data_IF_284871253510
#
_entry.id   IF_284871253510
#
_cell.length_a   1.000
_cell.length_b   1.000
_cell.length_c   1.000
_cell.angle_alpha   90.00
_cell.angle_beta   90.00
_cell.angle_gamma   90.00
#
_symmetry.space_group_name_H-M   'P 1'
#
loop_
_entity.id
_entity.type
_entity.pdbx_description
1 polymer ?
#
# COMPACT_ATOMS: atom_id res chain seq x y z
N UNK A 1 -9.95 1.07 13.00
CA UNK A 1 -9.35 0.45 12.26
C UNK A 1 -8.90 1.04 11.04
N UNK A 2 -7.81 2.20 10.89
CA UNK A 2 -7.30 2.87 9.79
C UNK A 2 -7.78 2.29 8.40
N UNK A 3 -8.02 3.18 7.76
CA UNK A 3 -8.27 2.71 6.26
C UNK A 3 -7.44 2.65 5.34
N UNK A 4 -7.22 0.94 5.04
CA UNK A 4 -5.90 0.50 4.19
C UNK A 4 -5.65 1.51 3.13
N UNK A 5 -6.98 1.64 2.41
CA UNK A 5 -6.41 2.50 0.93
C UNK A 5 -5.96 3.71 1.22
N UNK A 6 -6.34 4.26 2.34
CA UNK A 6 -5.53 5.90 2.53
C UNK A 6 -4.40 5.91 3.18
N UNK A 7 -3.35 4.39 3.89
CA UNK A 7 -2.59 4.34 4.58
C UNK A 7 -1.81 3.47 3.26
N UNK A 8 -2.03 3.09 1.99
CA UNK A 8 -1.57 2.88 1.05
C UNK A 8 -1.42 3.78 0.05
N UNK A 9 -2.16 4.94 -0.28
CA UNK A 9 -1.85 6.71 -0.72
C UNK A 9 -1.02 7.46 -0.33
N UNK A 10 -0.46 7.51 1.00
CA UNK A 10 -0.04 7.53 1.95
C UNK A 10 1.40 7.10 1.93
N UNK A 11 1.75 5.64 1.52
CA UNK A 11 2.62 5.02 1.63
C UNK A 11 3.74 5.61 0.42
N UNK A 12 2.68 5.68 -0.88
CA UNK A 12 3.05 5.92 -2.65
C UNK A 12 3.93 7.37 -2.55
N UNK A 13 2.77 8.50 -1.75
CA UNK A 13 3.44 9.45 -1.75
C UNK A 13 4.88 9.82 -0.93
N UNK A 14 4.85 8.99 0.46
CA UNK A 14 6.54 8.59 1.10
C UNK A 14 7.65 8.19 -0.28
N UNK A 15 6.68 7.54 -1.29
CA UNK A 15 7.79 6.83 -2.15
C UNK A 15 7.68 8.02 -3.05
N UNK A 16 7.25 9.00 -3.45
CA UNK A 16 7.31 10.01 -4.20
C UNK A 16 7.84 11.13 -3.91
N UNK A 17 8.05 11.26 -2.95
CA UNK A 17 8.86 12.27 -2.19
C UNK A 17 10.20 12.27 -1.66
N UNK A 18 10.24 10.55 -1.31
CA UNK A 18 11.92 10.23 -1.22
C UNK A 18 12.42 10.19 -2.84
N UNK A 19 11.77 10.13 -3.38
CA UNK A 19 12.18 10.16 -5.14
C UNK A 19 12.07 11.32 -5.70
N UNK A 20 11.63 12.20 -5.27
CA UNK A 20 12.09 13.33 -5.71
C UNK A 20 13.57 13.97 -5.94
N UNK A 21 13.61 14.71 -6.84
CA UNK A 21 14.94 15.36 -7.59
C UNK A 21 16.02 14.07 -7.69
N UNK A 22 15.67 12.73 -7.94
CA UNK A 22 16.50 11.41 -8.00
C UNK A 22 16.66 11.63 -9.12
N UNK A 23 15.98 11.46 -10.35
CA UNK A 23 15.89 11.37 -11.94
C UNK A 23 15.42 10.18 -12.35
N UNK A 24 14.34 9.91 -11.36
CA UNK A 24 13.59 8.92 -11.46
C UNK A 24 12.15 8.98 -12.27
N UNK A 25 11.57 9.78 -12.47
CA UNK A 25 10.94 10.29 -13.56
C UNK A 25 11.31 9.92 -14.76
N UNK A 26 12.57 10.72 -15.22
CA UNK A 26 13.23 11.01 -16.34
C UNK A 26 13.52 9.41 -16.71
N UNK A 27 14.23 8.53 -15.88
CA UNK A 27 14.22 7.07 -16.12
C UNK A 27 12.82 6.39 -16.50
N UNK A 28 11.81 6.52 -15.65
CA UNK A 28 10.79 6.10 -16.35
C UNK A 28 10.14 6.15 -17.63
N UNK A 29 9.90 7.72 -17.59
CA UNK A 29 9.85 8.35 -19.24
C UNK A 29 10.87 7.56 -19.96
N UNK A 30 12.09 7.52 -20.10
CA UNK A 30 12.87 7.15 -21.01
C UNK A 30 12.99 5.93 -21.05
N UNK A 31 12.66 4.41 -20.04
CA UNK A 31 12.13 2.99 -19.79
C UNK A 31 10.72 3.24 -20.86
N UNK A 32 9.78 3.89 -21.36
CA UNK A 32 8.65 3.76 -21.53
C UNK A 32 7.49 3.42 -20.85
N UNK A 33 7.70 3.49 -19.43
CA UNK A 33 6.86 2.70 -18.55
C UNK A 33 5.54 3.80 -18.66
N UNK A 34 6.08 4.99 -18.27
CA UNK A 34 4.89 6.45 -18.64
C UNK A 34 5.03 7.26 -19.11
N UNK A 35 4.50 8.30 -19.30
CA UNK A 35 5.13 9.53 -19.96
C UNK A 35 5.23 11.04 -18.90
N UNK A 36 5.85 11.86 -19.59
CA UNK A 36 6.42 12.64 -18.22
C UNK A 36 5.50 13.18 -17.70
N UNK A 37 4.13 13.91 -17.98
CA UNK A 37 3.09 14.29 -17.28
C UNK A 37 2.41 13.26 -16.64
N UNK A 38 2.64 12.19 -16.84
CA UNK A 38 1.92 11.03 -16.07
C UNK A 38 2.74 10.81 -14.89
N UNK A 39 4.40 10.98 -15.15
CA UNK A 39 5.60 10.40 -14.27
C UNK A 39 5.06 11.33 -12.64
N UNK A 40 4.96 12.56 -13.44
CA UNK A 40 4.65 13.34 -11.63
C UNK A 40 3.55 12.55 -11.04
N UNK A 41 2.18 12.48 -12.06
CA UNK A 41 1.19 11.99 -10.55
C UNK A 41 1.48 10.96 -10.33
N UNK A 42 2.45 9.94 -10.32
CA UNK A 42 2.78 8.83 -10.01
C UNK A 42 3.46 9.07 -8.54
N UNK A 43 4.43 10.25 -8.88
CA UNK A 43 4.67 10.52 -7.17
C UNK A 43 4.00 11.33 -6.05
N UNK A 44 3.06 11.08 -6.89
CA UNK A 44 1.65 12.25 -5.79
C UNK A 44 0.93 11.53 -5.41
N UNK A 45 1.10 10.21 -5.78
CA UNK A 45 0.10 8.77 -5.42
C UNK A 45 -1.71 8.99 -6.09
N UNK A 46 -1.73 9.82 -6.52
CA UNK A 46 -3.31 10.42 -6.90
C UNK A 46 -3.76 9.38 -7.66
N UNK A 47 -3.28 8.36 -8.32
CA UNK A 47 -3.47 7.38 -9.16
C UNK A 47 -2.91 6.19 -8.88
N UNK A 48 -3.72 5.25 -7.75
CA UNK A 48 -3.17 4.33 -6.56
C UNK A 48 -2.69 3.17 -7.57
N UNK A 49 -3.56 2.73 -8.63
CA UNK A 49 -3.31 1.58 -9.26
C UNK A 49 -1.76 2.05 -9.74
N UNK A 50 -1.74 2.63 -10.87
CA UNK A 50 -1.36 3.05 -11.43
C UNK A 50 0.25 3.22 -11.02
N UNK A 51 0.19 4.20 -9.98
CA UNK A 51 1.46 4.22 -9.06
C UNK A 51 1.69 2.61 -8.60
N UNK A 52 0.51 1.67 -7.79
CA UNK A 52 1.23 0.68 -7.78
C UNK A 52 2.34 -0.26 -9.02
N UNK A 53 1.28 -0.30 -10.28
CA UNK A 53 2.06 -0.67 -11.22
C UNK A 53 3.18 -0.22 -11.53
N UNK A 54 3.86 0.91 -11.43
CA UNK A 54 4.92 1.44 -11.82
C UNK A 54 6.12 1.49 -10.92
N UNK A 55 5.58 1.24 -9.41
CA UNK A 55 6.54 1.07 -8.46
C UNK A 55 6.69 -0.46 -8.47
N UNK A 56 6.10 -1.54 -9.11
CA UNK A 56 6.10 -2.76 -9.02
C UNK A 56 7.71 -3.05 -10.22
N UNK A 57 7.10 -2.33 -11.30
CA UNK A 57 8.32 -2.21 -12.16
C UNK A 57 9.62 -2.00 -11.97
N UNK A 58 9.41 -0.36 -11.02
CA UNK A 58 10.88 -0.07 -10.32
C UNK A 58 11.39 -1.20 -9.39
N UNK A 59 10.45 -1.52 -8.69
CA UNK A 59 10.92 -2.63 -7.22
C UNK A 59 11.96 -3.87 -8.30
N UNK A 60 11.34 -4.47 -9.10
CA UNK A 60 11.76 -5.91 -9.92
C UNK A 60 13.17 -4.96 -10.68
N UNK A 61 13.25 -3.61 -11.71
CA UNK A 61 14.14 -3.29 -12.14
C UNK A 61 15.14 -2.99 -11.06
N UNK A 62 15.11 -2.29 -10.27
CA UNK A 62 16.21 -2.18 -8.87
C UNK A 62 17.17 -3.93 -8.24
N UNK A 63 15.76 -4.72 -8.24
CA UNK A 63 16.28 -5.84 -7.82
C UNK A 63 17.17 -6.65 -8.99
N UNK A 64 16.85 -6.40 -10.34
CA UNK A 64 17.82 -6.90 -11.51
C UNK A 64 19.06 -6.41 -11.20
N UNK A 65 18.91 -5.12 -11.29
CA UNK A 65 20.35 -4.67 -11.01
C UNK A 65 21.32 -4.62 -10.61
N UNK A 66 20.92 -5.14 -9.30
CA UNK A 66 21.75 -5.14 -7.55
C UNK A 66 22.18 -7.10 -8.25
N UNK A 67 21.22 -7.63 -9.34
CA UNK A 67 21.96 -9.03 -9.45
C UNK A 67 22.62 -9.17 -10.67
N UNK A 68 22.49 -8.53 -11.42
CA UNK A 68 23.48 -7.98 -12.31
C UNK A 68 25.29 -7.61 -12.09
N UNK A 69 24.59 -6.26 -11.24
CA UNK A 69 26.04 -6.11 -10.37
C UNK A 69 26.60 -6.85 -9.72
N UNK A 70 26.11 -7.57 -9.02
CA UNK A 70 26.55 -9.30 -7.74
C UNK A 70 27.26 -10.56 -9.17
N UNK A 71 26.45 -10.58 -10.32
CA UNK A 71 27.19 -11.28 -11.41
C UNK A 71 28.78 -10.93 -11.73
N UNK A 72 28.82 -9.02 -11.70
CA UNK A 72 30.09 -9.43 -12.40
C UNK A 72 30.79 -8.51 -11.45
N UNK A 73 30.43 -8.69 -10.35
CA UNK A 73 30.99 -9.23 -8.69
C UNK A 73 31.55 -10.91 -8.64
N UNK A 74 31.19 -11.63 -8.53
CA UNK A 74 31.47 -12.92 -9.24
C UNK A 74 32.22 -13.50 -10.37
N UNK A 75 32.29 -12.30 -11.27
CA UNK A 75 33.15 -13.02 -12.84
C UNK A 75 35.01 -12.26 -12.17
N UNK A 76 34.89 -11.24 -11.71
CA UNK A 76 35.98 -10.33 -11.05
C UNK A 76 36.57 -11.03 -9.78
N UNK A 77 35.50 -11.74 -9.06
CA UNK A 77 36.30 -12.15 -7.22
C UNK A 77 37.16 -13.50 -7.69
N UNK A 78 38.12 -13.69 -7.11
CA UNK A 78 38.51 -14.87 -7.10
C UNK A 78 37.48 -15.68 -6.00
N UNK A 79 37.48 -17.27 -6.41
CA UNK A 79 36.66 -18.45 -5.91
C UNK A 79 37.22 -17.99 -3.90
N UNK A 80 38.34 -18.00 -3.49
CA UNK A 80 38.50 -17.71 -1.92
C UNK A 80 37.44 -16.53 -1.14
N UNK A 81 37.42 -16.01 -2.14
CA UNK A 81 36.34 -14.25 -1.33
C UNK A 81 35.12 -14.42 -1.65
N UNK A 82 34.66 -15.74 -2.50
CA UNK A 82 33.70 -15.59 -3.04
C UNK A 82 32.33 -15.30 -1.89
N UNK A 83 31.86 -14.19 -1.27
CA UNK A 83 30.55 -13.81 -0.57
C UNK A 83 28.82 -14.13 -1.32
N UNK A 84 27.99 -14.51 -0.30
CA UNK A 84 26.73 -14.74 -0.46
C UNK A 84 26.16 -13.47 -1.31
N UNK A 85 24.86 -13.82 -2.11
CA UNK A 85 24.35 -11.90 -2.42
C UNK A 85 24.09 -11.02 -1.33
N UNK A 86 23.64 -11.71 0.01
CA UNK A 86 23.27 -10.60 0.99
C UNK A 86 24.30 -10.32 1.56
N UNK A 87 25.19 -10.95 1.91
CA UNK A 87 26.65 -10.50 2.53
C UNK A 87 27.50 -9.38 1.72
N UNK A 88 27.28 -10.28 0.40
CA UNK A 88 27.82 -8.83 -0.49
C UNK A 88 26.91 -7.24 -0.77
N UNK A 89 26.07 -7.62 -0.72
CA UNK A 89 24.48 -6.49 -0.47
C UNK A 89 24.88 -5.57 0.69
N UNK A 90 24.92 -6.50 1.90
CA UNK A 90 25.53 -5.18 3.00
C UNK A 90 26.69 -4.64 3.00
N UNK A 91 27.86 -5.38 2.73
CA UNK A 91 29.06 -4.80 2.54
C UNK A 91 28.79 -3.67 1.26
N UNK A 92 28.02 -3.52 0.22
CA UNK A 92 28.09 -2.47 -0.54
C UNK A 92 27.36 -1.62 -0.04
N UNK A 93 25.80 -1.98 0.60
CA UNK A 93 25.24 -0.61 0.99
C UNK A 93 26.56 0.15 1.81
N UNK A 94 27.24 -0.30 2.62
CA UNK A 94 28.68 0.27 3.73
C UNK A 94 29.22 1.05 2.92
N UNK A 95 29.91 0.93 1.75
CA UNK A 95 30.89 1.08 1.02
C UNK A 95 30.79 1.98 0.04
N UNK A 96 29.34 1.95 -0.79
CA UNK A 96 28.88 2.70 -1.58
C UNK A 96 27.81 3.32 -2.09
N UNK A 97 27.83 4.65 -2.00
CA UNK A 97 27.04 5.46 -1.28
C UNK A 97 25.39 5.03 -2.61
N UNK A 98 25.76 5.31 -3.54
CA UNK A 98 24.46 5.18 -4.62
C UNK A 98 24.16 3.47 -4.64
N UNK A 99 24.82 2.14 -4.59
CA UNK A 99 23.97 1.29 -3.64
C UNK A 99 23.25 1.63 -2.53
N UNK A 100 23.77 2.24 -1.13
CA UNK A 100 22.80 2.20 -0.10
C UNK A 100 21.73 2.92 -0.43
N UNK A 101 21.73 4.27 -1.22
CA UNK A 101 20.39 5.06 -1.85
C UNK A 101 19.44 4.39 -2.39
N UNK A 102 20.12 3.42 -3.68
CA UNK A 102 19.26 2.43 -4.50
C UNK A 102 18.33 1.35 -3.61
N UNK A 103 19.26 0.85 -2.72
CA UNK A 103 19.07 -0.53 -2.12
C UNK A 103 17.72 0.07 -1.01
N UNK A 104 17.90 1.70 -0.83
CA UNK A 104 16.89 2.41 0.43
C UNK A 104 15.44 1.96 -0.43
N UNK A 105 15.51 2.94 -1.92
CA UNK A 105 14.40 2.40 -2.73
C UNK A 105 13.53 1.68 -2.49
N UNK A 106 14.69 0.06 -3.12
CA UNK A 106 14.18 -0.90 -3.42
C UNK A 106 13.34 -1.32 -1.99
N UNK A 107 14.17 -1.28 -0.55
CA UNK A 107 13.38 -1.85 0.65
C UNK A 107 11.74 -0.43 0.79
N UNK A 108 11.82 0.51 0.07
CA UNK A 108 10.99 1.43 0.76
C UNK A 108 9.56 0.87 -0.37
N UNK A 109 10.15 0.66 -1.76
CA UNK A 109 9.34 0.20 -2.64
C UNK A 109 8.46 -1.31 -2.54
N UNK A 110 9.05 -2.00 -1.83
CA UNK A 110 8.79 -3.52 -1.21
C UNK A 110 7.74 -3.29 -0.35
N UNK A 111 7.46 -2.25 0.70
CA UNK A 111 6.78 -1.75 2.06
C UNK A 111 4.94 -1.64 0.80
N UNK A 112 4.79 -0.86 -0.03
CA UNK A 112 3.16 -1.03 -0.66
C UNK A 112 3.37 -2.22 -0.83
N UNK A 113 3.43 -3.31 -1.48
CA UNK A 113 3.75 -4.47 -1.99
C UNK A 113 3.41 -5.65 -0.97
N UNK A 114 4.04 -5.45 0.02
CA UNK A 114 3.93 -6.07 1.18
C UNK A 114 2.39 -6.31 2.32
N UNK A 115 2.20 -4.71 2.12
CA UNK A 115 0.90 -4.08 3.19
C UNK A 115 -0.30 -4.47 2.05
N UNK A 116 -0.26 -4.41 0.77
CA UNK A 116 -1.59 -4.81 -0.12
C UNK A 116 -1.35 -6.42 0.03
N UNK A 117 -0.77 -6.94 -0.05
CA UNK A 117 -0.77 -8.32 -0.08
C UNK A 117 -0.87 -8.97 0.98
N UNK A 118 -0.66 -8.50 2.36
CA UNK A 118 -0.91 -8.67 3.61
C UNK A 118 -2.99 -8.50 3.55
N UNK A 119 -3.53 -7.54 2.78
CA UNK A 119 -4.64 -7.35 2.97
C UNK A 119 -5.55 -8.23 1.81
N UNK A 120 -4.90 -8.58 0.84
CA UNK A 120 -5.24 -9.49 -0.50
C UNK A 120 -5.26 -10.71 0.02
N UNK A 121 -4.54 -11.42 1.10
CA UNK A 121 -4.11 -12.60 1.86
C UNK A 121 -5.08 -13.07 2.95
N UNK A 122 -5.71 -11.35 3.47
CA UNK A 122 -6.69 -11.77 4.86
C UNK A 122 -5.22 -12.02 5.95
N UNK A 123 -3.97 -12.22 5.79
CA UNK A 123 -2.94 -12.19 6.39
C UNK A 123 -2.31 -11.14 7.87
N UNK A 124 -3.29 -11.50 8.80
CA UNK A 124 -2.92 -10.39 10.04
C UNK A 124 -1.39 -10.27 10.28
N UNK A 125 -0.85 -11.25 10.44
CA UNK A 125 0.46 -11.05 10.79
C UNK A 125 1.59 -10.09 10.24
N UNK A 126 1.28 -10.66 8.79
CA UNK A 126 1.85 -9.88 7.54
C UNK A 126 2.03 -8.03 7.32
N UNK A 127 0.32 -7.72 7.77
CA UNK A 127 -0.36 -6.83 7.78
C UNK A 127 0.30 -6.22 8.95
N UNK A 128 0.22 -6.34 10.64
CA UNK A 128 0.72 -5.87 11.15
C UNK A 128 2.13 -5.14 11.37
N UNK A 129 3.32 -6.45 10.79
CA UNK A 129 4.24 -6.29 10.76
C UNK A 129 4.77 -5.26 9.57
N UNK A 130 4.14 -5.04 8.78
CA UNK A 130 4.36 -4.08 7.59
C UNK A 130 4.02 -2.94 7.89
N UNK A 131 3.15 -2.54 9.05
CA UNK A 131 2.52 -1.34 9.60
C UNK A 131 3.67 -0.69 10.22
N UNK A 132 4.08 -1.64 11.17
CA UNK A 132 5.40 -1.71 12.22
C UNK A 132 6.69 -0.95 11.15
N UNK A 133 7.00 -1.68 9.73
CA UNK A 133 7.84 -0.99 8.58
C UNK A 133 7.82 0.25 8.39
N UNK A 134 6.41 0.69 8.00
CA UNK A 134 5.68 1.56 7.49
C UNK A 134 6.09 2.92 8.54
N UNK A 135 5.58 2.68 9.55
CA UNK A 135 5.68 3.72 10.60
C UNK A 135 6.81 5.21 10.64
N UNK A 136 8.19 4.00 10.67
CA UNK A 136 9.82 5.02 10.59
C UNK A 136 9.71 5.90 9.55
N UNK A 137 9.40 5.27 8.33
CA UNK A 137 8.96 6.18 6.88
C UNK A 137 8.18 7.24 6.26
N UNK A 138 6.89 6.70 7.87
CA UNK A 138 5.91 8.09 7.60
C UNK A 138 6.49 9.38 8.47
N UNK A 139 7.51 8.92 9.63
CA UNK A 139 8.14 9.75 10.42
C UNK A 139 9.21 10.60 9.67
N UNK A 140 10.32 9.65 9.28
CA UNK A 140 11.41 10.32 8.08
C UNK A 140 10.76 11.31 7.06
N UNK A 141 9.64 11.13 6.25
CA UNK A 141 9.01 11.82 5.17
C UNK A 141 8.39 12.87 5.41
N UNK A 142 8.14 13.51 6.77
CA UNK A 142 7.04 14.78 7.52
C UNK A 142 5.95 14.09 7.26
N UNK A 143 5.39 12.95 7.31
CA UNK A 143 3.91 12.52 7.36
C UNK A 143 3.23 12.32 8.39
N UNK A 144 3.62 13.17 9.67
CA UNK A 144 3.63 13.47 11.15
C UNK A 144 2.18 12.59 11.44
N UNK A 145 0.84 13.20 10.53
CA UNK A 145 -0.09 12.81 11.10
C UNK A 145 -0.45 11.05 11.35
N UNK A 146 -0.26 10.76 9.80
CA UNK A 146 0.22 9.00 9.63
C UNK A 146 1.08 8.56 10.57
N UNK A 147 2.04 8.93 10.96
CA UNK A 147 3.18 8.45 11.76
C UNK A 147 2.48 8.27 13.03
N UNK A 148 1.88 9.47 13.46
CA UNK A 148 1.50 8.82 14.85
C UNK A 148 0.03 8.23 15.39
N UNK A 149 -0.47 8.29 13.77
CA UNK A 149 -1.94 7.63 14.55
C UNK A 149 -1.85 6.13 13.67
N UNK A 150 -0.76 5.71 12.70
CA UNK A 150 -0.27 4.30 12.59
C UNK A 150 0.30 3.79 13.89
N UNK A 151 1.09 4.42 14.82
CA UNK A 151 1.69 3.73 15.47
C UNK A 151 0.34 3.47 16.67
N UNK A 152 -0.28 4.42 16.80
CA UNK A 152 -1.71 4.15 17.75
C UNK A 152 -2.17 2.79 17.42
N UNK A 153 -2.69 2.96 16.09
CA UNK A 153 -3.43 1.40 15.36
C UNK A 153 -2.63 0.06 15.56
N UNK A 154 -1.51 0.12 15.17
CA UNK A 154 -0.04 -0.26 15.58
C UNK A 154 -0.12 -1.63 16.18
N UNK A 155 -0.15 -0.37 17.88
CA UNK A 155 0.21 -1.11 19.34
C UNK A 155 -1.16 -1.21 19.30
N UNK A 156 -2.75 -1.11 19.19
CA UNK A 156 -3.49 -1.63 19.74
C UNK A 156 -3.74 -3.02 19.16
N UNK A 157 -2.99 -3.15 18.14
CA UNK A 157 -3.15 -4.46 16.95
C UNK A 157 -2.74 -5.43 17.48
N UNK A 158 -1.27 -4.97 17.97
CA UNK A 158 0.06 -5.52 18.80
C UNK A 158 -0.84 -6.12 20.34
N UNK A 159 -1.27 -5.28 20.83
CA UNK A 159 -2.30 -5.52 22.20
C UNK A 159 -3.40 -6.67 22.08
N UNK A 160 -4.06 -6.62 20.99
CA UNK A 160 -5.15 -7.51 21.04
C UNK A 160 -5.07 -8.90 21.89
N UNK A 161 -4.10 -9.47 21.25
CA UNK A 161 -4.15 -10.84 21.64
C UNK A 161 -3.83 -11.00 23.38
N UNK A 162 -2.99 -9.76 24.30
CA UNK A 162 -2.94 -9.72 25.31
C UNK A 162 -3.97 -9.14 26.46
N UNK A 163 -4.87 -8.04 25.50
CA UNK A 163 -6.14 -7.72 26.46
C UNK A 163 -7.79 -8.87 26.93
N UNK A 164 -8.56 -7.88 26.96
CA UNK A 164 -9.81 -8.84 27.28
C UNK A 164 -10.74 -9.05 25.91
N UNK A 165 -10.57 -8.97 24.94
CA UNK A 165 -10.50 -8.81 23.58
C UNK A 165 -10.21 -9.88 22.56
N UNK A 166 -9.41 -11.26 23.51
CA UNK A 166 -9.30 -12.21 22.06
C UNK A 166 -10.28 -12.16 21.38
N UNK A 167 -11.30 -12.31 21.55
CA UNK A 167 -12.49 -12.67 20.25
C UNK A 167 -12.16 -11.98 18.80
N UNK A 168 -11.54 -10.45 19.03
CA UNK A 168 -11.01 -9.85 18.02
C UNK A 168 -9.95 -10.28 17.21
N UNK A 169 -9.15 -10.35 18.15
CA UNK A 169 -8.00 -10.77 17.54
C UNK A 169 -7.77 -12.58 17.14
N UNK A 170 -8.91 -13.01 17.51
CA UNK A 170 -9.02 -14.92 16.95
C UNK A 170 -10.00 -14.68 15.13
N UNK A 171 -10.78 -13.29 15.25
CA UNK A 171 -11.54 -12.49 14.07
C UNK A 171 -10.51 -12.58 12.58
N UNK A 172 -9.27 -11.59 13.08
CA UNK A 172 -8.37 -11.28 12.30
C UNK A 172 -7.68 -11.93 11.83
N UNK A 173 -7.45 -13.35 12.87
CA UNK A 173 -6.77 -13.86 12.30
C UNK A 173 -7.09 -14.96 11.51
N UNK A 174 -8.60 -14.81 11.68
CA UNK A 174 -9.04 -15.86 10.69
C UNK A 174 -9.69 -14.77 9.24
N UNK A 175 -8.55 -13.32 8.90
CA UNK A 175 -9.42 -12.45 8.20
C UNK A 175 -9.96 -11.73 7.92
N UNK A 176 -11.18 -11.81 8.99
CA UNK A 176 -12.10 -10.80 9.07
C UNK A 176 -11.81 -9.24 9.41
N UNK A 177 -10.43 -8.91 9.12
CA UNK A 177 -10.22 -7.67 8.99
C UNK A 177 -9.76 -6.87 7.35
N UNK A 178 -10.09 -7.50 6.97
CA UNK A 178 -10.71 -7.08 5.40
C UNK A 178 -11.74 -7.67 4.97
N UNK A 179 -12.24 -7.55 3.90
CA UNK A 179 -13.51 -7.89 3.44
C UNK A 179 -13.43 -8.51 1.85
N UNK A 180 -13.75 -9.59 1.48
CA UNK A 180 -13.53 -10.69 0.29
C UNK A 180 -15.32 -11.28 -0.46
N UNK A 181 -14.91 -10.33 -1.57
CA UNK A 181 -16.38 -10.35 -2.42
C UNK A 181 -16.49 -11.40 -3.21
N UNK A 182 -15.20 -11.85 -3.72
CA UNK A 182 -15.02 -13.03 -4.21
C UNK A 182 -14.67 -14.77 -3.68
N UNK A 183 -14.75 -15.29 -4.24
CA UNK A 183 -14.08 -16.82 -3.81
C UNK A 183 -12.51 -17.10 -4.26
N UNK A 184 -12.10 -15.87 -5.01
CA UNK A 184 -10.42 -15.97 -5.44
C UNK A 184 -9.61 -15.88 -4.41
N UNK A 185 -8.36 -16.06 -4.45
CA UNK A 185 -7.32 -15.71 -3.31
C UNK A 185 -7.03 -14.74 -3.81
N UNK A 186 -5.99 -14.23 -3.07
CA UNK A 186 -5.71 -12.61 -2.85
C UNK A 186 -6.93 -11.54 -3.46
N UNK A 187 -8.30 -12.08 -3.05
CA UNK A 187 -8.77 -10.77 -3.79
C UNK A 187 -9.69 -9.80 -2.65
N UNK A 188 -9.20 -9.76 -1.20
CA UNK A 188 -9.59 -9.24 -0.08
C UNK A 188 -8.90 -7.87 -0.31
N UNK A 189 -9.93 -7.11 -0.02
CA UNK A 189 -9.75 -5.59 0.26
C UNK A 189 -10.28 -5.10 1.65
N UNK A 190 -9.44 -4.09 1.64
CA UNK A 190 -9.50 -3.21 2.79
C UNK A 190 -11.15 -2.25 2.54
N UNK A 191 -11.79 -2.39 3.91
CA UNK A 191 -13.39 -1.85 4.04
C UNK A 191 -13.40 -0.73 3.20
N UNK A 192 -12.48 0.24 3.52
CA UNK A 192 -12.47 1.81 3.09
C UNK A 192 -12.48 1.57 1.36
N UNK A 193 -11.52 0.23 1.38
CA UNK A 193 -11.46 0.55 -0.08
C UNK A 193 -12.56 -0.41 -1.16
N UNK A 194 -12.89 -0.88 -0.29
CA UNK A 194 -14.71 -1.84 -0.54
C UNK A 194 -15.87 -0.76 -0.77
N UNK A 195 -15.71 0.47 0.38
CA UNK A 195 -16.77 1.46 0.50
C UNK A 195 -16.54 2.26 -0.88
N UNK A 196 -15.30 2.93 -0.63
CA UNK A 196 -14.99 4.29 -2.24
C UNK A 196 -15.32 3.10 -3.42
N UNK A 197 -14.28 1.89 -3.84
CA UNK A 197 -14.27 1.69 -4.96
C UNK A 197 -15.86 0.66 -6.10
N UNK A 198 -16.00 -0.46 -5.39
CA UNK A 198 -17.23 -0.66 -5.51
C UNK A 198 -18.88 -0.46 -5.21
N UNK A 199 -18.80 0.09 -3.59
CA UNK A 199 -20.19 0.57 -3.34
C UNK A 199 -20.39 1.91 -3.78
N UNK A 200 -19.46 2.75 -3.77
CA UNK A 200 -19.65 4.37 -4.60
C UNK A 200 -20.03 4.19 -5.97
N UNK A 201 -19.45 3.23 -6.70
CA UNK A 201 -19.60 3.24 -7.96
C UNK A 201 -21.19 2.48 -8.60
N UNK A 202 -21.23 1.79 -7.73
CA UNK A 202 -22.70 0.57 -7.56
C UNK A 202 -23.93 1.93 -7.27
N UNK A 203 -23.81 2.94 -5.72
CA UNK A 203 -24.86 3.45 -5.76
C UNK A 203 -24.91 4.65 -6.59
N UNK A 204 -23.94 5.45 -6.54
CA UNK A 204 -23.45 6.95 -7.37
C UNK A 204 -23.66 6.71 -9.02
N UNK A 205 -23.24 5.72 -9.56
CA UNK A 205 -22.95 5.52 -11.17
C UNK A 205 -22.18 6.49 -11.43
N UNK A 206 -21.76 6.89 -12.81
CA UNK A 206 -20.63 7.70 -13.53
C UNK A 206 -21.34 8.90 -13.30
N UNK A 207 -20.53 9.88 -12.47
CA UNK A 207 -21.40 11.61 -12.46
C UNK A 207 -21.76 11.84 -11.05
N UNK A 208 -21.42 11.35 -9.89
CA UNK A 208 -22.11 11.59 -8.67
C UNK A 208 -23.28 11.82 -8.89
N UNK A 209 -23.57 12.99 -7.63
CA UNK A 209 -25.10 13.79 -7.94
C UNK A 209 -25.94 13.66 -9.12
N UNK A 210 -24.45 14.11 -10.14
CA UNK A 210 -25.30 14.93 -11.67
C UNK A 210 -26.13 12.76 -12.16
N UNK A 211 -25.11 12.17 -11.44
CA UNK A 211 -24.87 10.85 -12.47
C UNK A 211 -26.38 9.78 -11.66
N UNK A 212 -26.64 9.82 -10.74
CA UNK A 212 -27.24 9.63 -9.93
C UNK A 212 -28.75 10.27 -10.66
N UNK A 213 -28.71 11.78 -10.94
CA UNK A 213 -30.34 12.06 -11.47
C UNK A 213 -30.93 11.83 -12.59
N UNK A 214 -29.17 11.74 -13.42
CA UNK A 214 -29.51 11.34 -14.84
C UNK A 214 -29.68 9.59 -14.98
N UNK A 215 -29.66 8.67 -14.32
CA UNK A 215 -29.58 8.03 -14.20
C UNK A 215 -30.94 7.37 -13.55
N UNK A 216 -32.01 6.42 -13.86
CA UNK A 216 -33.71 6.18 -13.43
C UNK A 216 -32.70 4.88 -12.30
N UNK A 217 -31.94 3.95 -13.04
CA UNK A 217 -31.63 2.72 -12.27
C UNK A 217 -30.98 3.57 -10.96
N UNK A 218 -29.69 4.22 -11.20
CA UNK A 218 -28.62 4.48 -10.08
C UNK A 218 -30.05 5.46 -9.32
N UNK A 219 -30.46 6.29 -9.66
CA UNK A 219 -31.60 6.72 -8.61
C UNK A 219 -32.44 6.14 -7.98
N UNK A 220 -32.78 4.53 -8.37
CA UNK A 220 -33.98 3.41 -7.59
C UNK A 220 -32.52 3.57 -6.96
N UNK A 221 -31.86 2.71 -6.70
CA UNK A 221 -30.49 1.67 -5.92
C UNK A 221 -30.38 3.43 -4.88
N UNK A 222 -30.33 4.49 -5.52
CA UNK A 222 -30.13 5.42 -4.36
C UNK A 222 -31.05 5.63 -2.95
N UNK A 223 -32.43 5.67 -4.02
CA UNK A 223 -33.60 6.23 -2.96
C UNK A 223 -34.14 4.59 -2.02
N UNK A 224 -33.58 3.29 -2.70
CA UNK A 224 -33.81 2.47 -1.86
C UNK A 224 -32.61 2.04 -0.77
N UNK A 225 -31.00 2.24 -1.08
CA UNK A 225 -30.29 2.59 0.02
C UNK A 225 -30.39 3.57 1.23
N UNK A 226 -31.05 4.47 0.78
CA UNK A 226 -31.34 5.71 1.58
C UNK A 226 -32.13 5.47 2.40
N UNK A 227 -33.24 5.12 2.66
CA UNK A 227 -34.34 4.69 3.66
C UNK A 227 -33.63 4.07 4.61
N UNK A 228 -32.81 2.97 4.03
CA UNK A 228 -32.21 2.14 4.97
C UNK A 228 -31.21 2.69 5.61
N UNK A 229 -30.36 3.26 5.26
CA UNK A 229 -29.18 4.23 5.68
C UNK A 229 -29.88 4.62 6.79
N UNK A 230 -30.51 5.85 6.86
CA UNK A 230 -31.69 6.45 7.76
C UNK A 230 -32.17 5.56 8.75
N UNK A 231 -32.79 4.53 8.25
CA UNK A 231 -33.25 3.52 9.28
C UNK A 231 -32.05 2.80 10.01
N UNK A 232 -30.95 2.22 10.28
CA UNK A 232 -29.78 1.84 10.75
C UNK A 232 -28.94 3.32 11.42
N UNK A 233 -29.34 4.60 11.13
CA UNK A 233 -28.72 5.64 11.38
C UNK A 233 -29.85 6.22 12.99
N UNK A 234 -31.12 6.09 12.66
CA UNK A 234 -32.41 5.94 13.58
C UNK A 234 -32.10 5.37 14.52
N UNK A 235 -31.67 4.03 13.99
CA UNK A 235 -31.44 2.77 15.06
C UNK A 235 -30.41 2.62 16.30
N UNK A 236 -29.62 3.33 15.79
CA UNK A 236 -28.09 3.67 16.31
C UNK A 236 -27.76 4.90 17.30
N UNK A 237 -28.99 5.94 16.41
CA UNK A 237 -29.18 7.01 17.83
C UNK A 237 -30.22 6.98 18.78
N UNK A 238 -31.03 5.88 18.47
CA UNK A 238 -31.96 5.51 19.51
C UNK A 238 -31.81 4.14 20.46
N UNK A 239 -30.16 3.82 19.63
CA UNK A 239 -29.22 2.63 21.22
C UNK A 239 -28.60 3.50 21.48
N UNK A 240 -28.11 4.67 22.01
CA UNK A 240 -27.28 5.28 22.70
C UNK A 240 -27.64 7.14 23.05
#
# INVERSE_FOLDING_TARGET
MMGGLHVEMALLKVIGDFLAGSGWTSVMTSAGVTTEGRAESLQKGSQTSKSQWAHQVNAVALYISQRKAYDDYRRTCGTENLQSFDLWSQKMVSECPQFCYWNKVLQLECLPLAFIRSQQEANYTLYVQTLTAIIPWMLAMDHYHYARWLTVHETDLQELPNDSVVDVHRAFVKGNFVTQKSSHKFSALAHDQIHEQPQNVIVKGDGGVIGITENEAAHRRWMVAGSEIARIVNEFEDQF
#
